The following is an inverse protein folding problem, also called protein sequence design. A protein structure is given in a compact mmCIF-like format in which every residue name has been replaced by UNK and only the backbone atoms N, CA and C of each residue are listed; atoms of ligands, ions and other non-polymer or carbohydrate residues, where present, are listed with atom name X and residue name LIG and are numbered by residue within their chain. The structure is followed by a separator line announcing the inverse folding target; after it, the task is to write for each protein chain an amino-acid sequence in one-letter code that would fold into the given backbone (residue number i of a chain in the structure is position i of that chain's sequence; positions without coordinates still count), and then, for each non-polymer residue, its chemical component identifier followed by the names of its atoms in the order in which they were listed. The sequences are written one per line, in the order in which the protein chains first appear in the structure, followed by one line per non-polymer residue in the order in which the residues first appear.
data_IF_843966607608
#
_entry.id   IF_843966607608
#
_cell.length_a   1.000
_cell.length_b   1.000
_cell.length_c   1.000
_cell.angle_alpha   90.00
_cell.angle_beta   90.00
_cell.angle_gamma   90.00
#
_symmetry.space_group_name_H-M   'P 1'
#
loop_
_entity.id
_entity.type
_entity.pdbx_description
1 polymer ?
#
# COMPACT_ATOMS: atom_id res chain seq x y z
N UNK A 1 -14.10 -41.68 -3.05
CA UNK A 1 -12.97 -40.76 -3.20
C UNK A 1 -12.95 -39.53 -2.46
N UNK A 2 -12.22 -39.50 -1.54
CA UNK A 2 -11.71 -38.94 -0.51
C UNK A 2 -11.76 -37.20 -1.37
N UNK A 3 -12.60 -35.84 -1.01
CA UNK A 3 -12.19 -34.98 -1.00
C UNK A 3 -11.36 -34.35 -0.12
N UNK A 4 -9.75 -34.20 -0.92
CA UNK A 4 -8.63 -33.43 -0.46
C UNK A 4 -9.23 -31.68 -0.09
N UNK A 5 -9.84 -31.43 0.64
CA UNK A 5 -10.12 -30.46 1.24
C UNK A 5 -8.35 -29.51 1.49
N UNK A 6 -7.89 -28.99 0.74
CA UNK A 6 -6.66 -28.37 0.91
C UNK A 6 -6.63 -27.04 1.50
N UNK A 7 -7.03 -27.18 2.77
CA UNK A 7 -7.29 -25.93 3.51
C UNK A 7 -6.34 -24.49 2.85
N UNK A 8 -6.11 -24.17 1.95
CA UNK A 8 -5.37 -23.10 1.87
C UNK A 8 -4.90 -22.13 3.28
N UNK A 9 -4.12 -22.54 3.62
CA UNK A 9 -3.62 -21.95 5.40
C UNK A 9 -3.32 -20.41 4.52
N UNK A 10 -4.04 -19.32 4.15
CA UNK A 10 -3.15 -17.73 4.14
C UNK A 10 -2.21 -17.58 5.41
N UNK A 11 -1.76 -16.94 5.53
CA UNK A 11 -0.49 -16.90 6.53
C UNK A 11 -1.16 -15.36 6.33
N UNK A 12 -1.00 -14.83 7.34
CA UNK A 12 -1.66 -13.11 7.67
C UNK A 12 -0.41 -12.59 7.62
N UNK A 13 -0.53 -11.59 6.46
CA UNK A 13 0.52 -10.66 6.58
C UNK A 13 0.31 -9.18 6.97
N UNK A 14 1.32 -8.66 7.87
CA UNK A 14 0.96 -7.59 8.42
C UNK A 14 2.16 -6.33 7.74
N UNK A 15 1.58 -5.27 7.78
CA UNK A 15 3.00 -4.07 6.86
C UNK A 15 2.18 -3.06 7.90
N UNK A 16 3.29 -2.50 8.64
CA UNK A 16 2.95 -1.30 8.73
C UNK A 16 2.98 0.14 7.76
N UNK A 17 1.74 0.82 8.40
CA UNK A 17 1.74 2.20 7.37
C UNK A 17 2.56 3.26 6.85
N UNK A 18 3.41 2.98 7.64
CA UNK A 18 4.67 4.11 7.72
C UNK A 18 5.72 3.31 7.10
N UNK A 19 5.67 2.05 6.36
CA UNK A 19 6.85 1.34 5.20
C UNK A 19 5.47 1.00 4.22
N UNK A 20 4.67 1.48 3.28
CA UNK A 20 3.98 1.50 2.41
C UNK A 20 4.78 3.00 1.97
N UNK A 21 5.16 2.78 0.80
CA UNK A 21 6.04 4.13 -0.16
C UNK A 21 5.00 4.24 -1.27
N UNK A 22 4.58 5.53 -1.17
CA UNK A 22 3.63 5.98 -2.34
C UNK A 22 4.99 6.39 -3.54
N UNK A 23 4.39 6.24 -4.77
CA UNK A 23 5.46 7.30 -5.88
C UNK A 23 4.24 7.44 -6.70
N UNK A 24 4.66 8.72 -7.56
CA UNK A 24 3.96 8.75 -8.92
C UNK A 24 4.78 8.74 -10.23
N UNK A 25 6.19 8.81 -9.63
CA UNK A 25 7.13 7.95 -11.01
C UNK A 25 7.23 6.33 -10.81
N UNK A 26 7.36 5.80 -11.50
CA UNK A 26 7.49 4.34 -11.99
C UNK A 26 8.73 3.42 -11.44
N UNK A 27 8.37 3.46 -10.41
CA UNK A 27 9.82 2.60 -9.64
C UNK A 27 11.20 2.05 -10.40
N UNK A 28 12.26 2.42 -10.17
CA UNK A 28 13.10 1.76 -10.83
C UNK A 28 13.19 0.28 -10.27
N UNK A 29 13.14 -0.16 -9.42
CA UNK A 29 13.27 -1.34 -8.53
C UNK A 29 11.68 -1.96 -8.29
N UNK A 30 11.05 -3.24 -9.16
CA UNK A 30 9.90 -3.54 -9.14
C UNK A 30 9.38 -4.26 -8.39
N UNK A 31 10.41 -4.79 -7.02
CA UNK A 31 10.39 -5.67 -6.25
C UNK A 31 9.33 -5.09 -4.99
N UNK A 32 8.14 -6.03 -4.69
CA UNK A 32 7.15 -5.62 -3.80
C UNK A 32 6.71 -4.05 -4.48
N UNK A 33 6.71 -3.50 -5.68
CA UNK A 33 5.99 -2.76 -6.21
C UNK A 33 4.53 -2.88 -7.15
N UNK A 34 3.87 -2.48 -6.56
CA UNK A 34 2.08 -2.34 -6.95
C UNK A 34 1.65 -1.04 -7.68
N UNK A 35 1.14 -1.64 -8.50
CA UNK A 35 0.13 -0.22 -9.21
C UNK A 35 -1.11 -0.22 -8.05
N UNK A 36 -1.34 0.93 -7.61
CA UNK A 36 -2.37 1.17 -6.55
C UNK A 36 -3.55 2.67 -7.17
N UNK A 37 -4.40 2.86 -7.07
CA UNK A 37 -5.86 3.56 -6.95
C UNK A 37 -5.78 4.45 -5.29
N UNK A 38 -5.71 5.75 -5.47
CA UNK A 38 -5.92 6.79 -4.13
C UNK A 38 -7.41 6.60 -3.59
N UNK A 39 -8.05 5.70 -3.01
CA UNK A 39 -9.04 5.73 -2.40
C UNK A 39 -9.70 6.52 -1.42
N UNK A 40 -8.66 6.76 -0.46
CA UNK A 40 -9.14 8.39 0.65
C UNK A 40 -7.78 9.10 0.88
N UNK A 41 -7.61 10.36 0.95
CA UNK A 41 -6.92 10.96 1.48
C UNK A 41 -7.50 12.34 2.97
N UNK A 42 -6.79 11.50 3.78
CA UNK A 42 -6.73 12.42 5.23
C UNK A 42 -5.36 12.70 5.64
N UNK A 43 -5.85 14.36 6.16
CA UNK A 43 -4.84 15.59 6.99
C UNK A 43 -4.60 14.90 8.32
N UNK A 44 -4.28 14.47 8.97
CA UNK A 44 -4.28 14.98 10.42
C UNK A 44 -2.82 15.23 10.80
N UNK A 45 -2.78 17.00 11.41
CA UNK A 45 -1.82 17.44 11.94
C UNK A 45 -0.86 17.54 10.41
N UNK A 46 0.02 17.17 10.53
CA UNK A 46 1.08 17.67 9.57
C UNK A 46 1.29 15.78 8.65
N UNK A 47 0.68 15.06 8.86
CA UNK A 47 0.56 13.41 7.86
C UNK A 47 -0.65 13.51 7.35
N UNK A 48 0.16 12.88 6.04
CA UNK A 48 -1.27 12.28 5.23
C UNK A 48 -1.59 10.78 5.89
N UNK A 49 -2.93 10.19 5.90
CA UNK A 49 -3.17 9.25 5.91
C UNK A 49 -3.77 9.09 4.51
N UNK A 50 -3.04 7.87 3.94
CA UNK A 50 -3.71 7.64 2.27
C UNK A 50 -4.59 6.08 2.46
N UNK A 51 -5.79 5.91 2.21
CA UNK A 51 -6.49 4.69 1.51
C UNK A 51 -5.92 4.53 0.44
N UNK A 52 -4.99 3.10 -0.02
CA UNK A 52 -4.89 2.93 -1.57
C UNK A 52 -5.13 1.63 -1.78
N UNK A 53 -6.31 1.08 -2.94
CA UNK A 53 -6.93 -0.07 -3.62
C UNK A 53 -5.25 -0.19 -4.35
N UNK A 54 -4.93 -1.74 -3.82
CA UNK A 54 -4.16 -2.75 -4.90
C UNK A 54 -4.65 -3.92 -5.31
N UNK A 55 -5.58 -4.14 -6.61
CA UNK A 55 -6.12 -4.94 -7.20
C UNK A 55 -7.07 -5.45 -6.32
N UNK A 56 -7.85 -4.78 -5.63
CA UNK A 56 -8.94 -5.02 -4.75
C UNK A 56 -8.70 -5.09 -3.03
N UNK A 57 -7.18 -5.37 -2.71
CA UNK A 57 -7.07 -5.37 -1.29
C UNK A 57 -7.00 -3.55 -1.15
N UNK A 58 -6.90 -3.04 0.35
CA UNK A 58 -6.93 -2.03 0.59
C UNK A 58 -5.78 -2.06 1.29
N UNK A 59 -4.86 -0.81 1.41
CA UNK A 59 -3.87 -0.64 2.24
C UNK A 59 -3.75 0.78 2.68
N UNK A 60 -3.18 0.92 4.02
CA UNK A 60 -2.96 1.94 4.46
C UNK A 60 -1.53 2.54 4.53
N UNK A 61 -1.35 3.80 3.93
CA UNK A 61 -0.20 4.43 3.85
C UNK A 61 0.42 5.85 4.91
N UNK A 62 1.18 6.35 5.34
CA UNK A 62 1.01 7.55 6.09
C UNK A 62 2.51 8.08 5.76
N UNK A 63 2.52 9.29 5.41
CA UNK A 63 3.64 10.38 5.16
C UNK A 63 3.46 11.65 5.70
N UNK A 64 4.83 11.92 6.15
CA UNK A 64 4.75 13.68 6.23
C UNK A 64 4.04 14.46 5.05
N UNK A 65 3.50 15.36 5.34
CA UNK A 65 2.91 16.85 4.34
C UNK A 65 4.20 17.17 3.17
N UNK A 66 5.47 17.17 3.86
CA UNK A 66 6.84 17.47 3.04
C UNK A 66 7.00 16.97 1.93
N UNK A 67 6.55 15.15 1.96
CA UNK A 67 6.89 14.16 1.56
C UNK A 67 6.01 14.68 0.00
N UNK A 68 5.14 14.98 -0.65
CA UNK A 68 4.13 15.25 -1.27
C UNK A 68 3.74 16.69 -1.75
N UNK A 69 3.38 16.98 -2.90
CA UNK A 69 2.71 18.16 -3.10
C UNK A 69 1.33 17.85 -2.82
N UNK A 70 0.58 18.13 -2.29
CA UNK A 70 -1.11 18.13 -2.20
C UNK A 70 -1.93 17.77 -3.66
N UNK A 71 -1.27 18.86 -4.75
CA UNK A 71 -2.12 18.42 -5.52
C UNK A 71 -1.73 17.06 -6.61
N UNK A 72 -0.60 16.12 -6.07
CA UNK A 72 -0.52 15.27 -6.82
C UNK A 72 -1.49 14.32 -6.39
N UNK A 73 -1.33 14.30 -4.69
CA UNK A 73 -2.54 13.18 -3.57
C UNK A 73 -3.89 13.38 -4.21
N UNK A 74 -4.32 13.32 -5.48
CA UNK A 74 -5.84 13.06 -6.06
C UNK A 74 -6.54 11.88 -5.77
N UNK A 75 -8.23 11.73 -4.68
CA UNK A 75 -8.54 10.59 -4.82
C UNK A 75 -8.75 10.31 -6.35
N UNK A 76 -8.86 8.74 -6.57
CA UNK A 76 -8.83 8.23 -7.51
C UNK A 76 -7.84 8.06 -8.68
N UNK A 77 -6.99 8.94 -8.17
CA UNK A 77 -5.50 9.11 -8.93
C UNK A 77 -4.27 7.42 -8.84
N UNK A 78 -3.80 7.11 -9.92
CA UNK A 78 -2.95 6.20 -10.20
C UNK A 78 -1.78 6.55 -9.78
N UNK A 79 -0.69 5.60 -8.59
CA UNK A 79 0.41 5.94 -7.90
C UNK A 79 1.00 4.66 -7.92
N UNK A 80 2.19 4.34 -7.91
CA UNK A 80 2.80 3.19 -7.18
C UNK A 80 3.10 2.98 -6.06
N UNK A 81 3.09 2.07 -5.47
CA UNK A 81 3.25 1.31 -3.94
C UNK A 81 4.46 0.87 -4.11
N UNK A 82 5.66 0.61 -3.15
CA UNK A 82 6.44 0.01 -2.92
C UNK A 82 6.89 -0.11 -1.25
N UNK A 83 6.71 -1.61 -0.93
CA UNK A 83 6.96 -2.35 0.38
C UNK A 83 8.03 -2.91 0.62
N UNK A 84 9.34 -2.48 1.45
CA UNK A 84 10.48 -3.08 1.31
C UNK A 84 10.08 -4.43 2.18
N UNK A 85 10.73 -5.61 1.89
CA UNK A 85 10.06 -6.81 2.15
C UNK A 85 10.77 -7.13 3.96
N UNK A 86 12.21 -6.62 3.98
CA UNK A 86 12.24 -6.26 5.29
C UNK A 86 11.21 -5.96 6.68
N UNK A 87 9.89 -4.87 5.99
CA UNK A 87 9.16 -4.35 7.06
C UNK A 87 7.64 -5.54 7.24
N UNK A 88 7.98 -6.51 6.27
CA UNK A 88 6.66 -7.36 6.40
C UNK A 88 6.53 -8.97 7.24
N UNK A 89 5.53 -8.65 8.13
CA UNK A 89 5.73 -9.75 9.38
C UNK A 89 4.70 -10.70 8.35
N UNK A 90 5.01 -12.29 8.62
CA UNK A 90 4.09 -13.57 8.16
C UNK A 90 3.91 -14.14 9.44
N UNK A 91 2.41 -13.88 9.87
CA UNK A 91 1.78 -14.66 10.92
C UNK A 91 1.26 -16.03 10.59
#
# INVERSE_FOLDING_TARGET
IAASEGRHEFSKVVIPSNRVYLSFERPRIRVNAFRARVVDVRLDRNLYEITLSVDGVLLKSTASIERFNPSELRIGGSVYVQIPIRYITVL
#
